data_IF_041738656242
#
_entry.id   IF_041738656242
#
_cell.length_a   1.000
_cell.length_b   1.000
_cell.length_c   1.000
_cell.angle_alpha   90.00
_cell.angle_beta   90.00
_cell.angle_gamma   90.00
#
_symmetry.space_group_name_H-M   'P 1'
#
loop_
_entity.id
_entity.type
_entity.pdbx_description
1 polymer ?
#
# COMPACT_ATOMS: atom_id res chain seq x y z
N UNK A 1 -2.27 8.02 -7.21
CA UNK A 1 -1.11 8.21 -7.23
C UNK A 1 -0.02 6.99 -6.68
N UNK A 2 0.47 6.41 -7.12
CA UNK A 2 1.68 5.47 -6.33
C UNK A 2 2.75 4.75 -7.12
N UNK A 3 3.96 4.85 -7.16
CA UNK A 3 4.89 4.44 -7.32
C UNK A 3 6.21 5.01 -6.68
N UNK A 4 7.03 5.12 -5.91
CA UNK A 4 8.29 5.68 -5.58
C UNK A 4 9.13 4.45 -4.77
N UNK A 5 10.02 4.30 -6.08
CA UNK A 5 11.23 3.48 -5.52
C UNK A 5 12.34 3.85 -5.06
N UNK A 6 13.28 3.93 -3.95
CA UNK A 6 14.29 4.67 -3.42
C UNK A 6 15.12 4.06 -3.27
N UNK A 7 15.66 2.47 -3.52
CA UNK A 7 16.74 1.56 -3.65
C UNK A 7 15.91 0.63 -5.10
N UNK A 8 17.08 1.15 -6.43
CA UNK A 8 16.71 -0.10 -7.63
C UNK A 8 16.53 -1.57 -7.40
N UNK A 9 17.74 -1.70 -6.52
CA UNK A 9 18.14 -2.98 -5.99
C UNK A 9 17.44 -3.98 -4.91
N UNK A 10 16.50 -2.66 -4.30
CA UNK A 10 15.65 -4.01 -3.94
C UNK A 10 14.31 -4.31 -3.94
N UNK A 11 14.64 -5.74 -3.73
CA UNK A 11 13.82 -7.13 -3.56
C UNK A 11 12.19 -6.57 -2.90
N UNK A 12 11.79 -5.55 -2.75
CA UNK A 12 10.43 -5.54 -1.98
C UNK A 12 9.82 -3.94 -2.73
N UNK A 13 8.64 -4.02 -2.70
CA UNK A 13 8.20 -3.02 -3.11
C UNK A 13 7.17 -2.50 -1.71
N UNK A 14 7.68 -0.95 -1.75
CA UNK A 14 6.82 -0.60 -0.32
C UNK A 14 5.87 -0.10 -0.61
N UNK A 15 4.34 0.03 -0.01
CA UNK A 15 3.11 0.97 -0.59
C UNK A 15 2.70 1.45 0.96
N UNK A 16 1.79 2.32 0.59
CA UNK A 16 1.29 2.87 2.08
C UNK A 16 -0.32 2.89 1.34
N UNK A 17 -1.01 2.25 3.02
CA UNK A 17 -2.22 1.81 2.67
C UNK A 17 -2.97 2.94 4.05
N UNK A 18 -4.40 2.93 3.90
CA UNK A 18 -5.29 2.91 5.04
C UNK A 18 -4.87 4.37 5.29
N UNK A 19 -4.61 4.88 6.32
CA UNK A 19 -4.98 6.44 7.02
C UNK A 19 -3.89 7.51 6.50
N UNK A 20 -2.57 6.75 5.79
CA UNK A 20 -2.00 7.29 5.07
C UNK A 20 -1.86 7.54 3.51
N UNK A 21 -3.11 7.26 3.24
CA UNK A 21 -3.54 7.86 1.73
C UNK A 21 -4.71 8.16 2.00
N UNK A 22 -5.85 7.68 2.53
CA UNK A 22 -7.17 8.58 2.97
C UNK A 22 -7.73 8.04 4.67
N UNK A 23 -7.79 8.90 4.97
CA UNK A 23 -7.97 8.95 6.66
C UNK A 23 -9.55 8.58 6.58
N UNK A 24 -9.93 6.96 6.44
CA UNK A 24 -11.59 6.56 6.36
C UNK A 24 -12.12 5.79 7.21
N UNK A 25 -11.10 4.64 8.09
CA UNK A 25 -11.01 4.26 8.96
C UNK A 25 -10.83 2.82 8.92
N UNK A 26 -10.12 1.76 9.92
CA UNK A 26 -9.77 0.60 10.38
C UNK A 26 -9.83 -0.40 9.02
N UNK A 27 -11.00 -0.91 8.94
CA UNK A 27 -11.38 -1.42 7.98
C UNK A 27 -11.42 -1.70 6.42
N UNK A 28 -11.63 -0.53 6.00
CA UNK A 28 -11.24 -0.12 4.65
C UNK A 28 -9.86 -0.30 4.35
N UNK A 29 -8.81 0.26 5.77
CA UNK A 29 -7.59 -0.08 5.52
C UNK A 29 -7.12 -1.35 5.22
N UNK A 30 -7.82 -2.78 6.18
CA UNK A 30 -7.46 -3.75 6.07
C UNK A 30 -8.24 -3.91 5.13
N UNK A 31 -9.19 -3.79 4.14
CA UNK A 31 -9.45 -4.30 2.37
C UNK A 31 -8.73 -3.98 1.39
N UNK A 32 -8.09 -2.64 1.64
CA UNK A 32 -6.96 -2.09 0.89
C UNK A 32 -6.11 -2.33 0.84
N UNK A 33 -5.14 -3.33 2.03
CA UNK A 33 -4.22 -4.09 2.00
C UNK A 33 -4.31 -5.75 1.55
N UNK A 34 -5.38 -5.88 1.53
CA UNK A 34 -5.43 -7.00 1.22
C UNK A 34 -5.74 -7.28 -0.15
N UNK A 35 -6.74 -6.29 -0.94
CA UNK A 35 -6.55 -6.09 -2.25
C UNK A 35 -4.86 -6.32 -3.45
N UNK A 36 -4.57 -5.24 -2.46
CA UNK A 36 -2.82 -5.04 -2.78
C UNK A 36 -1.81 -6.57 -2.37
N UNK A 37 -2.25 -7.68 -1.85
CA UNK A 37 -1.72 -8.39 -1.52
C UNK A 37 -1.90 -9.62 -2.11
N UNK A 38 -3.04 -9.44 -2.80
CA UNK A 38 -4.17 -11.08 -3.53
C UNK A 38 -4.11 -10.33 -5.12
N UNK A 39 -4.16 -9.25 -5.54
CA UNK A 39 -4.45 -8.70 -6.84
C UNK A 39 -2.60 -8.63 -6.92
N UNK A 40 -1.63 -8.44 -6.46
CA UNK A 40 -0.29 -7.97 -7.12
C UNK A 40 0.25 -9.28 -8.39
#
# INVERSE_FOLDING_TARGET
AQNLVNNPEGNFQLFRVGDAVASRNVHSAIYDSLRLCKDL
#
